data_IF_746359053340
#
_entry.id   IF_746359053340
#
_cell.length_a   1.000
_cell.length_b   1.000
_cell.length_c   1.000
_cell.angle_alpha   90.00
_cell.angle_beta   90.00
_cell.angle_gamma   90.00
#
_symmetry.space_group_name_H-M   'P 1'
#
loop_
_entity.id
_entity.type
_entity.pdbx_description
1 polymer ?
#
# COMPACT_ATOMS: atom_id res chain seq x y z
N UNK A 1 14.02 -27.60 5.61
CA UNK A 1 13.52 -28.32 4.30
C UNK A 1 12.22 -27.76 3.94
N UNK A 2 11.40 -27.53 3.92
CA UNK A 2 9.60 -26.75 3.07
C UNK A 2 10.18 -25.21 2.83
N UNK A 3 10.99 -24.54 3.30
CA UNK A 3 11.21 -23.42 2.98
C UNK A 3 12.27 -23.28 1.74
N UNK A 4 13.09 -24.39 1.36
CA UNK A 4 14.09 -24.56 0.59
C UNK A 4 13.39 -25.06 -0.59
N UNK A 5 12.09 -25.52 -0.59
CA UNK A 5 11.27 -26.23 -1.30
C UNK A 5 10.78 -25.18 -2.47
N UNK A 6 9.90 -24.28 -1.48
CA UNK A 6 9.19 -23.47 -1.77
C UNK A 6 10.18 -22.59 -2.50
N UNK A 7 10.89 -21.84 -2.30
CA UNK A 7 12.17 -21.01 -2.92
C UNK A 7 12.32 -22.06 -4.33
N UNK A 8 12.73 -23.26 -4.39
CA UNK A 8 13.02 -23.99 -5.53
C UNK A 8 12.12 -23.84 -6.61
N UNK A 9 10.60 -23.88 -6.12
CA UNK A 9 9.29 -24.13 -6.88
C UNK A 9 9.50 -22.92 -7.35
N UNK A 10 9.12 -21.52 -7.05
CA UNK A 10 9.52 -20.20 -7.36
C UNK A 10 10.19 -20.41 -8.74
N UNK A 11 11.75 -20.50 -8.58
CA UNK A 11 12.58 -20.13 -8.90
C UNK A 11 12.23 -20.86 -10.36
N UNK A 12 11.78 -22.41 -10.41
CA UNK A 12 11.52 -23.15 -11.49
C UNK A 12 10.05 -23.31 -11.88
N UNK A 13 9.02 -22.34 -12.25
CA UNK A 13 7.88 -22.25 -12.46
C UNK A 13 7.50 -22.19 -13.60
N UNK A 14 8.92 -21.49 -14.85
CA UNK A 14 8.74 -21.88 -15.79
C UNK A 14 8.60 -22.99 -16.43
N UNK A 15 9.04 -24.37 -15.43
CA UNK A 15 9.00 -25.60 -16.08
C UNK A 15 8.01 -26.71 -14.87
N UNK A 16 7.12 -25.62 -14.47
CA UNK A 16 6.19 -26.51 -13.17
C UNK A 16 4.96 -25.59 -13.22
N UNK A 17 4.26 -26.10 -14.18
CA UNK A 17 3.04 -24.98 -14.39
C UNK A 17 2.12 -25.14 -13.17
N UNK A 18 2.10 -26.25 -12.52
CA UNK A 18 1.04 -26.22 -10.83
C UNK A 18 2.11 -25.44 -9.86
N UNK A 19 2.97 -24.69 -10.18
CA UNK A 19 3.97 -24.16 -8.82
C UNK A 19 2.93 -23.55 -8.05
N UNK A 20 2.34 -22.51 -8.72
CA UNK A 20 1.26 -21.08 -8.55
C UNK A 20 0.19 -22.19 -7.64
N UNK A 21 -0.55 -23.22 -8.22
CA UNK A 21 -1.51 -23.83 -7.58
C UNK A 21 -0.71 -24.29 -5.70
N UNK A 22 0.04 -24.93 -6.12
CA UNK A 22 0.16 -25.56 -4.93
C UNK A 22 0.94 -24.55 -4.01
N UNK A 23 1.96 -23.18 -4.21
CA UNK A 23 1.74 -22.43 -3.42
C UNK A 23 0.55 -21.55 -2.80
N UNK A 24 -1.07 -21.54 -3.59
CA UNK A 24 -1.75 -21.01 -2.91
C UNK A 24 -2.43 -21.55 -1.82
N UNK A 25 -2.60 -23.42 -2.40
CA UNK A 25 -2.54 -24.30 -1.37
C UNK A 25 -2.46 -24.35 -0.20
N UNK A 26 -0.86 -24.20 -0.32
CA UNK A 26 0.01 -24.23 0.87
C UNK A 26 -0.43 -22.73 2.17
N UNK A 27 -0.54 -22.01 1.27
CA UNK A 27 -0.96 -20.16 2.02
C UNK A 27 -2.62 -20.24 1.98
N UNK A 28 -2.96 -21.11 1.83
CA UNK A 28 -4.77 -21.26 2.04
C UNK A 28 -4.99 -22.21 3.44
N UNK A 29 -4.39 -23.25 3.51
CA UNK A 29 -4.62 -24.12 3.94
C UNK A 29 -4.21 -23.95 5.64
N UNK A 30 -5.21 -23.75 6.49
CA UNK A 30 -4.94 -22.65 7.45
C UNK A 30 -4.60 -23.90 8.59
N UNK A 31 -4.14 -25.54 8.09
CA UNK A 31 -3.61 -26.24 9.28
C UNK A 31 -2.36 -26.03 9.33
N UNK A 32 -1.64 -25.75 8.01
CA UNK A 32 -0.28 -25.66 7.94
C UNK A 32 0.39 -24.44 8.66
N UNK A 33 0.89 -24.54 9.66
CA UNK A 33 1.30 -24.13 11.04
C UNK A 33 3.39 -23.67 10.23
N UNK A 34 3.63 -24.91 9.87
CA UNK A 34 4.85 -25.00 9.72
C UNK A 34 5.71 -23.76 8.56
N UNK A 35 4.77 -23.94 7.38
CA UNK A 35 5.40 -23.68 6.27
C UNK A 35 4.82 -22.56 5.27
N UNK A 36 3.75 -22.15 6.11
CA UNK A 36 2.98 -21.10 5.16
C UNK A 36 3.12 -19.98 4.97
N UNK A 37 3.83 -19.29 6.08
CA UNK A 37 5.39 -17.98 5.34
C UNK A 37 6.26 -18.27 4.43
N UNK A 38 7.27 -19.61 4.34
CA UNK A 38 7.91 -20.00 2.92
C UNK A 38 6.85 -19.63 1.65
N UNK A 39 5.50 -20.22 1.82
CA UNK A 39 5.14 -20.55 0.41
C UNK A 39 4.05 -19.09 -0.11
N UNK A 40 4.16 -18.04 0.98
CA UNK A 40 3.40 -17.00 0.73
C UNK A 40 4.62 -16.36 0.22
N UNK A 41 5.97 -16.23 0.50
CA UNK A 41 7.45 -15.51 0.11
C UNK A 41 7.47 -15.93 -1.40
N UNK A 42 7.61 -17.55 -1.24
CA UNK A 42 7.71 -17.71 -2.79
C UNK A 42 6.59 -17.41 -3.85
N UNK A 43 5.48 -17.50 -3.32
CA UNK A 43 4.29 -16.76 -4.08
C UNK A 43 4.61 -15.60 -4.76
N UNK A 44 5.26 -14.51 -3.64
CA UNK A 44 5.39 -13.23 -4.05
C UNK A 44 6.78 -12.90 -5.22
N UNK A 45 7.55 -14.47 -4.79
CA UNK A 45 8.84 -14.46 -5.57
C UNK A 45 8.30 -14.70 -7.20
N UNK A 46 7.41 -15.69 -7.37
CA UNK A 46 6.96 -16.03 -8.49
C UNK A 46 6.32 -14.73 -9.29
N UNK A 47 5.37 -14.39 -8.76
CA UNK A 47 4.79 -13.27 -9.18
C UNK A 47 6.27 -12.56 -9.88
N UNK A 48 7.09 -12.06 -8.75
CA UNK A 48 7.89 -10.99 -9.43
C UNK A 48 8.92 -11.48 -10.88
N UNK A 49 8.89 -12.84 -10.87
CA UNK A 49 9.71 -13.06 -11.72
C UNK A 49 8.91 -13.83 -13.06
N UNK A 50 7.83 -13.45 -13.26
CA UNK A 50 6.68 -14.11 -14.35
C UNK A 50 7.14 -12.73 -15.10
N UNK A 51 7.75 -13.23 -16.45
CA UNK A 51 7.97 -11.72 -17.71
C UNK A 51 6.16 -11.37 -17.83
N UNK A 52 6.39 -10.03 -18.04
CA UNK A 52 5.05 -9.55 -19.10
C UNK A 52 3.89 -9.53 -17.87
N UNK A 53 3.94 -10.54 -16.88
CA UNK A 53 2.70 -10.73 -16.19
C UNK A 53 1.34 -10.07 -16.90
N UNK A 54 0.79 -10.48 -17.59
CA UNK A 54 -0.30 -10.76 -18.82
C UNK A 54 -0.73 -12.05 -18.87
N UNK A 55 -0.26 -12.91 -17.53
CA UNK A 55 -1.14 -13.78 -16.87
C UNK A 55 -2.56 -13.48 -16.70
N UNK A 56 -3.53 -13.69 -17.05
CA UNK A 56 -4.87 -13.75 -16.59
C UNK A 56 -5.28 -14.14 -15.25
N UNK A 57 -3.99 -15.19 -14.99
CA UNK A 57 -4.29 -15.79 -13.51
C UNK A 57 -3.53 -15.11 -12.72
N UNK A 58 -4.04 -14.40 -11.27
CA UNK A 58 -3.94 -13.79 -10.51
C UNK A 58 -3.76 -14.41 -9.05
N UNK A 59 -2.77 -15.60 -8.91
CA UNK A 59 -2.66 -16.59 -8.23
C UNK A 59 -2.83 -16.04 -6.49
N UNK A 60 -2.31 -14.53 -6.78
CA UNK A 60 -1.79 -13.75 -5.39
C UNK A 60 -3.24 -13.12 -5.29
N UNK A 61 -4.22 -12.75 -6.04
CA UNK A 61 -6.00 -12.58 -5.85
C UNK A 61 -6.77 -13.48 -4.96
N UNK A 62 -6.24 -14.66 -5.84
CA UNK A 62 -6.99 -16.18 -5.95
C UNK A 62 -6.60 -16.42 -3.90
N UNK A 63 -5.55 -16.57 -3.31
CA UNK A 63 -5.02 -16.47 -2.62
C UNK A 63 -5.82 -15.55 -1.17
N UNK A 64 -5.74 -14.28 -1.59
CA UNK A 64 -6.43 -12.87 -0.73
C UNK A 64 -7.67 -13.23 -0.69
N UNK A 65 -8.52 -13.78 -1.52
CA UNK A 65 -9.58 -14.10 -1.58
C UNK A 65 -10.22 -15.26 -0.96
N UNK A 66 -9.54 -16.18 -1.27
CA UNK A 66 -9.49 -17.57 -0.14
C UNK A 66 -9.29 -17.32 1.75
N UNK A 67 -8.49 -16.55 1.44
CA UNK A 67 -8.25 -16.33 3.47
C UNK A 67 -9.06 -14.85 4.09
N UNK A 68 -9.63 -14.34 2.95
CA UNK A 68 -10.57 -13.53 3.23
C UNK A 68 -12.46 -14.02 3.56
N UNK A 69 -12.68 -15.41 3.11
CA UNK A 69 -13.50 -15.89 2.87
C UNK A 69 -13.61 -16.44 3.97
N UNK A 70 -12.60 -17.50 4.20
CA UNK A 70 -11.72 -17.73 5.67
C UNK A 70 -12.07 -16.98 6.80
N UNK A 71 -11.38 -16.08 6.87
CA UNK A 71 -11.49 -14.91 8.24
C UNK A 71 -12.85 -14.79 7.89
N UNK A 72 -14.13 -14.88 7.38
CA UNK A 72 -15.32 -14.61 7.17
C UNK A 72 -15.98 -15.66 8.11
N UNK A 73 -15.43 -16.96 8.47
CA UNK A 73 -16.31 -17.76 9.07
C UNK A 73 -16.45 -17.61 10.50
N UNK A 74 -17.56 -18.50 11.01
CA UNK A 74 -17.83 -18.33 12.36
C UNK A 74 -17.06 -19.52 13.03
N UNK A 75 -16.48 -19.34 14.36
CA UNK A 75 -15.56 -20.56 15.18
C UNK A 75 -14.09 -20.28 14.78
N UNK A 76 -13.84 -19.24 13.99
CA UNK A 76 -12.43 -19.21 13.96
C UNK A 76 -11.98 -18.90 14.76
N UNK A 77 -10.37 -19.31 15.50
CA UNK A 77 -10.02 -18.76 16.31
C UNK A 77 -9.30 -17.85 16.40
N UNK A 78 -9.94 -16.77 17.81
CA UNK A 78 -9.36 -15.98 18.23
C UNK A 78 -9.05 -15.30 19.75
N UNK A 79 -7.51 -14.94 19.38
CA UNK A 79 -6.77 -14.92 20.81
C UNK A 79 -6.80 -16.46 21.51
N UNK A 80 -6.72 -17.74 21.30
CA UNK A 80 -6.67 -18.65 21.31
C UNK A 80 -5.01 -19.02 21.79
N UNK A 81 -4.72 -19.71 23.14
CA UNK A 81 -3.50 -19.89 23.89
C UNK A 81 -2.34 -20.36 22.35
N UNK A 82 -2.62 -21.03 21.18
CA UNK A 82 -1.68 -21.57 20.02
C UNK A 82 -2.05 -20.73 18.65
N UNK A 83 -3.08 -19.86 18.98
CA UNK A 83 -3.83 -19.90 17.95
C UNK A 83 -4.66 -18.72 17.34
N UNK A 84 -4.29 -17.61 17.07
CA UNK A 84 -5.39 -15.76 16.83
C UNK A 84 -5.25 -15.64 15.08
N UNK A 85 -6.17 -15.62 15.00
CA UNK A 85 -6.92 -15.02 13.41
C UNK A 85 -6.11 -15.75 12.66
N UNK A 86 -5.70 -16.70 11.95
CA UNK A 86 -4.36 -17.30 11.34
C UNK A 86 -4.95 -17.01 9.64
N UNK A 87 -6.00 -17.11 9.25
CA UNK A 87 -6.56 -16.24 7.71
C UNK A 87 -5.84 -14.66 8.12
N UNK A 88 -6.41 -13.95 8.88
CA UNK A 88 -6.14 -12.43 9.33
C UNK A 88 -4.13 -12.47 9.04
N UNK A 89 -3.78 -13.44 10.02
CA UNK A 89 -2.18 -13.24 10.32
C UNK A 89 -1.88 -13.76 8.78
N UNK A 90 -2.25 -14.15 7.53
CA UNK A 90 -1.79 -14.35 6.49
C UNK A 90 -1.73 -13.34 5.79
N UNK A 91 -2.99 -12.67 5.68
CA UNK A 91 -3.48 -11.57 4.60
C UNK A 91 -2.52 -10.02 5.17
N UNK A 92 -2.19 -10.38 6.31
CA UNK A 92 -1.52 -9.31 7.16
C UNK A 92 0.04 -9.40 6.92
N UNK A 93 0.45 -10.56 6.49
CA UNK A 93 2.26 -11.12 5.94
C UNK A 93 2.14 -10.89 4.50
N UNK A 94 1.10 -11.34 3.56
CA UNK A 94 0.98 -10.94 1.95
C UNK A 94 1.30 -9.93 1.99
N UNK A 95 0.17 -8.57 2.52
CA UNK A 95 0.34 -7.01 1.91
C UNK A 95 1.40 -6.63 3.09
N UNK A 96 1.82 -6.70 3.86
CA UNK A 96 3.58 -6.48 4.03
C UNK A 96 4.64 -6.74 3.12
N UNK A 97 4.42 -8.08 2.67
CA UNK A 97 5.54 -8.43 2.15
C UNK A 97 5.73 -8.09 0.66
N UNK A 98 4.35 -8.02 0.25
CA UNK A 98 4.01 -7.37 -1.58
C UNK A 98 4.22 -5.97 -1.46
N UNK A 99 4.21 -4.74 0.20
CA UNK A 99 3.88 -3.87 0.04
C UNK A 99 5.83 -3.26 0.29
N UNK A 100 6.58 -4.71 1.01
CA UNK A 100 8.15 -4.34 0.54
C UNK A 100 8.71 -4.65 -0.82
N UNK A 101 8.24 -5.95 -1.48
CA UNK A 101 8.46 -5.96 -3.10
C UNK A 101 8.32 -4.73 -3.86
N UNK A 102 6.69 -4.01 -3.73
CA UNK A 102 6.34 -2.98 -4.55
C UNK A 102 7.18 -2.03 -4.36
N UNK A 103 7.84 -1.63 -3.18
CA UNK A 103 9.53 -0.32 -3.39
C UNK A 103 10.44 -0.96 -3.69
N UNK A 104 10.91 -2.22 -3.76
CA UNK A 104 11.56 -2.98 -4.09
C UNK A 104 12.16 -2.97 -6.10
N UNK A 105 10.84 -3.44 -6.22
CA UNK A 105 10.92 -3.79 -7.79
C UNK A 105 9.13 -3.60 -8.14
N UNK A 106 9.18 -2.00 -8.18
CA UNK A 106 7.83 -1.28 -8.65
C UNK A 106 7.33 -1.56 -10.08
N UNK A 107 8.01 -1.78 -10.46
CA UNK A 107 7.45 -1.99 -11.91
C UNK A 107 7.01 -3.45 -12.04
N UNK A 108 7.21 -4.23 -11.83
CA UNK A 108 7.19 -6.13 -11.69
C UNK A 108 5.99 -6.12 -10.94
N UNK A 109 5.67 -5.70 -9.50
CA UNK A 109 4.83 -5.49 -8.74
C UNK A 109 3.47 -4.99 -8.61
N UNK A 110 3.74 -3.65 -9.27
CA UNK A 110 2.74 -3.07 -9.70
C UNK A 110 1.12 -3.19 -9.96
N UNK A 111 0.95 -4.04 -10.46
CA UNK A 111 -0.08 -4.52 -11.09
C UNK A 111 -0.61 -5.49 -10.06
N UNK A 112 -0.30 -6.43 -9.51
CA UNK A 112 -0.39 -7.26 -8.31
C UNK A 112 -0.73 -6.71 -7.08
N UNK A 113 0.14 -5.43 -6.55
CA UNK A 113 -0.10 -4.46 -5.31
C UNK A 113 -1.40 -3.84 -6.06
N UNK A 114 -1.75 -3.91 -6.94
CA UNK A 114 -3.19 -2.71 -7.50
C UNK A 114 -4.22 -3.44 -7.25
N UNK A 115 -4.07 -5.30 -7.94
CA UNK A 115 -5.38 -5.82 -7.99
C UNK A 115 -5.74 -6.46 -6.34
N UNK A 116 -4.34 -6.63 -5.53
CA UNK A 116 -4.29 -7.13 -4.27
C UNK A 116 -4.91 -6.09 -3.12
N UNK A 117 -4.89 -4.71 -3.19
CA UNK A 117 -5.09 -3.75 -2.58
C UNK A 117 -7.04 -3.26 -3.20
N UNK A 118 -7.25 -3.62 -4.26
CA UNK A 118 -8.36 -3.53 -4.97
C UNK A 118 -9.82 -4.71 -4.58
N UNK A 119 -8.75 -5.69 -4.08
CA UNK A 119 -9.96 -6.79 -3.33
C UNK A 119 -9.67 -6.70 -2.07
N UNK A 120 -8.54 -5.98 -1.21
CA UNK A 120 -9.07 -5.77 0.24
C UNK A 120 -9.47 -4.65 0.84
N UNK A 121 -9.59 -3.68 -0.13
CA UNK A 121 -10.33 -2.51 0.00
C UNK A 121 -12.22 -2.91 -0.27
N UNK A 122 -12.39 -4.00 -0.97
CA UNK A 122 -13.93 -4.32 -0.75
C UNK A 122 -14.34 -5.10 0.09
N UNK A 123 -13.32 -4.99 1.68
CA UNK A 123 -13.77 -5.68 2.87
C UNK A 123 -13.29 -4.48 3.95
N UNK A 124 -13.68 -4.09 4.53
CA UNK A 124 -14.18 -3.13 5.29
C UNK A 124 -12.98 -3.08 6.42
N UNK A 125 -13.10 -4.75 7.24
CA UNK A 125 -12.11 -4.99 8.18
C UNK A 125 -10.65 -5.06 7.57
N UNK A 126 -9.82 -5.09 5.69
CA UNK A 126 -9.10 -5.45 5.39
C UNK A 126 -8.56 -4.10 4.95
N UNK A 127 -9.26 -2.56 4.81
CA UNK A 127 -8.41 -1.51 4.65
C UNK A 127 -7.55 -0.93 5.08
N UNK A 128 -7.04 -1.67 5.56
CA UNK A 128 -5.38 -1.05 6.47
C UNK A 128 -4.87 -1.40 6.05
N UNK A 129 -4.60 -2.97 5.63
CA UNK A 129 -3.89 -3.50 4.63
C UNK A 129 -4.11 -2.94 2.84
N UNK A 130 -5.16 -2.86 2.63
CA UNK A 130 -5.08 -2.31 1.56
C UNK A 130 -4.59 -0.97 1.10
N UNK A 131 -4.75 0.13 2.06
CA UNK A 131 -4.11 1.62 2.09
C UNK A 131 -2.45 1.46 2.15
N UNK A 132 -2.21 0.49 3.05
CA UNK A 132 -0.45 -0.14 2.88
C UNK A 132 0.16 -0.12 1.73
N UNK A 133 -0.81 -1.55 0.73
CA UNK A 133 -0.32 -2.05 -0.56
C UNK A 133 -0.04 -0.62 -1.24
N UNK A 134 -1.28 -0.02 -1.26
CA UNK A 134 -1.55 1.10 -2.27
C UNK A 134 -0.56 2.33 -1.66
N UNK A 135 0.29 3.08 -0.93
CA UNK A 135 0.42 3.80 -0.81
C UNK A 135 1.96 3.64 -1.11
N UNK A 136 2.58 2.10 -0.92
CA UNK A 136 3.38 1.35 -1.69
C UNK A 136 3.57 1.35 -3.06
N UNK A 137 2.52 1.31 -3.47
CA UNK A 137 2.46 1.15 -5.70
C UNK A 137 2.33 2.45 -6.16
N UNK A 138 2.40 3.44 -5.18
CA UNK A 138 1.99 4.66 -5.85
C UNK A 138 2.88 5.06 -7.48
N UNK A 139 2.72 4.86 -8.01
CA UNK A 139 3.94 5.76 -9.52
C UNK A 139 4.32 7.32 -9.04
N UNK A 140 4.88 7.16 -8.08
CA UNK A 140 5.86 8.81 -8.25
C UNK A 140 5.99 9.57 -9.27
N UNK A 141 6.40 9.17 -10.38
CA UNK A 141 6.88 8.94 -11.85
C UNK A 141 5.75 9.27 -12.85
N UNK A 142 4.31 8.89 -12.41
CA UNK A 142 3.22 9.30 -13.10
C UNK A 142 3.16 10.66 -13.90
N UNK A 143 2.34 10.55 -14.71
CA UNK A 143 1.66 12.36 -15.19
C UNK A 143 0.98 12.86 -14.01
N UNK A 144 0.82 13.98 -13.52
CA UNK A 144 0.45 14.62 -12.85
C UNK A 144 -0.86 14.44 -12.37
N UNK A 145 -2.26 14.08 -13.49
CA UNK A 145 -3.05 13.62 -13.51
C UNK A 145 -3.77 12.21 -12.53
N UNK A 146 -2.78 11.40 -13.40
CA UNK A 146 -2.50 10.18 -12.85
C UNK A 146 -2.43 9.43 -11.16
N UNK A 147 -1.06 10.74 -11.01
CA UNK A 147 -0.69 10.53 -9.43
C UNK A 147 -1.75 11.11 -8.59
N UNK A 148 -2.22 12.32 -9.02
CA UNK A 148 -3.27 13.10 -8.42
C UNK A 148 -4.76 12.14 -7.87
N UNK A 149 -5.01 10.95 -9.10
CA UNK A 149 -6.12 10.29 -9.12
C UNK A 149 -5.75 9.00 -8.07
N UNK A 150 -4.31 8.61 -8.38
CA UNK A 150 -3.98 7.86 -7.69
C UNK A 150 -4.40 8.02 -5.84
N UNK A 151 -3.80 9.02 -5.62
CA UNK A 151 -3.70 10.04 -4.38
C UNK A 151 -5.10 9.79 -3.70
N UNK A 152 -6.06 10.60 -4.36
CA UNK A 152 -7.23 10.85 -4.45
C UNK A 152 -8.28 9.70 -3.40
N UNK A 153 -8.05 8.15 -4.93
CA UNK A 153 -8.42 7.05 -4.76
C UNK A 153 -7.90 6.31 -3.50
N UNK A 154 -6.57 7.10 -2.70
CA UNK A 154 -6.40 6.41 -1.69
C UNK A 154 -6.93 7.05 -0.63
N UNK A 155 -6.87 8.19 -0.07
CA UNK A 155 -7.55 9.38 0.51
C UNK A 155 -9.00 8.37 0.98
N UNK A 156 -9.72 8.13 -0.08
CA UNK A 156 -11.07 7.46 -0.48
C UNK A 156 -11.26 6.59 1.10
N UNK A 157 -9.96 5.79 0.74
CA UNK A 157 -10.30 4.61 2.00
C UNK A 157 -10.26 4.80 3.23
N UNK A 158 -10.11 6.00 3.41
CA UNK A 158 -10.17 6.65 5.14
C UNK A 158 -11.43 7.98 5.69
N UNK A 159 -12.42 7.85 4.42
CA UNK A 159 -13.37 8.78 4.80
C UNK A 159 -13.86 8.65 6.48
N UNK A 160 -14.26 7.60 7.04
CA UNK A 160 -14.10 6.99 8.26
C UNK A 160 -13.57 6.47 8.98
N UNK A 161 -11.89 6.69 8.63
CA UNK A 161 -11.06 5.93 9.57
C UNK A 161 -9.97 7.09 10.07
N UNK A 162 -9.88 8.58 10.60
CA UNK A 162 -9.03 9.33 10.73
C UNK A 162 -7.49 8.85 11.33
N UNK A 163 -7.20 8.12 12.48
CA UNK A 163 -6.13 7.18 12.70
C UNK A 163 -5.75 6.61 11.95
N UNK A 164 -6.25 5.93 11.05
CA UNK A 164 -5.95 5.21 9.39
C UNK A 164 -5.08 6.00 8.60
N UNK A 165 -6.05 7.35 8.38
CA UNK A 165 -5.67 8.36 7.39
C UNK A 165 -4.31 8.89 7.84
N UNK A 166 -3.82 9.36 8.94
CA UNK A 166 -2.95 9.33 10.04
C UNK A 166 -1.30 8.70 9.79
N UNK A 167 -1.89 7.17 9.97
CA UNK A 167 -0.59 6.47 10.19
C UNK A 167 -0.14 6.83 8.52
N UNK A 168 -1.06 6.26 7.53
CA UNK A 168 -0.91 6.63 6.09
C UNK A 168 -0.44 7.45 5.58
N UNK A 169 -0.46 8.66 6.03
CA UNK A 169 0.23 9.74 6.00
C UNK A 169 1.24 9.75 5.62
N UNK A 170 1.88 9.55 7.31
CA UNK A 170 3.42 8.96 7.62
C UNK A 170 3.86 8.29 6.76
N UNK A 171 3.18 6.97 6.49
CA UNK A 171 4.18 5.88 5.78
C UNK A 171 4.44 6.74 4.07
N UNK A 172 3.28 7.68 3.56
CA UNK A 172 3.45 8.08 2.77
C UNK A 172 4.45 9.85 2.79
N UNK A 173 4.62 9.96 3.20
CA UNK A 173 6.31 11.08 4.07
C UNK A 173 7.31 10.24 4.09
N UNK A 174 7.52 8.88 4.34
CA UNK A 174 8.76 8.11 4.71
C UNK A 174 8.60 7.53 3.37
N UNK A 175 7.75 7.03 2.51
CA UNK A 175 8.14 6.72 1.25
C UNK A 175 8.47 8.08 0.10
N UNK A 176 8.10 9.49 0.38
CA UNK A 176 8.74 10.33 -0.65
C UNK A 176 10.19 10.65 0.14
N UNK A 177 10.30 10.63 1.25
CA UNK A 177 11.67 11.15 1.85
C UNK A 177 12.85 10.21 1.51
N UNK A 178 12.78 8.74 1.27
CA UNK A 178 13.55 8.10 1.09
C UNK A 178 13.63 7.36 -0.19
N UNK A 179 12.86 8.22 -1.27
CA UNK A 179 13.03 7.90 -2.67
C UNK A 179 13.81 8.92 -3.48
N UNK A 180 14.63 8.10 -3.86
CA UNK A 180 15.35 8.98 -5.02
C UNK A 180 14.92 10.18 -5.90
N UNK A 181 14.02 9.43 -6.29
CA UNK A 181 12.78 10.76 -7.04
C UNK A 181 11.75 10.65 -6.42
N UNK A 182 11.11 11.50 -5.42
CA UNK A 182 10.13 11.82 -4.87
C UNK A 182 8.79 12.64 -5.87
N UNK A 183 8.76 12.04 -7.03
CA UNK A 183 8.01 12.60 -8.08
C UNK A 183 8.54 14.22 -8.53
N UNK A 184 8.30 14.41 -9.41
CA UNK A 184 8.03 16.08 -10.23
C UNK A 184 7.83 17.02 -9.03
N UNK A 185 7.94 18.56 -9.15
CA UNK A 185 7.77 19.11 -8.55
C UNK A 185 6.27 19.66 -8.89
N UNK A 186 6.30 20.17 -10.00
CA UNK A 186 4.45 20.33 -10.65
C UNK A 186 3.52 19.08 -9.91
N UNK A 187 4.37 17.91 -10.59
CA UNK A 187 3.30 17.01 -10.48
C UNK A 187 3.02 16.72 -8.83
N UNK A 188 3.62 17.01 -7.54
CA UNK A 188 3.19 17.15 -6.18
C UNK A 188 2.48 18.39 -6.19
N UNK A 189 3.02 19.44 -6.67
CA UNK A 189 2.21 20.55 -6.51
C UNK A 189 0.79 20.93 -6.51
N UNK A 190 0.43 20.38 -7.80
CA UNK A 190 -0.73 19.89 -8.58
C UNK A 190 -1.32 18.81 -7.42
N UNK A 191 -1.34 17.69 -7.42
CA UNK A 191 -1.74 16.77 -6.31
C UNK A 191 -2.22 17.37 -5.25
N UNK A 192 -1.06 18.09 -4.60
CA UNK A 192 -1.45 18.91 -3.42
C UNK A 192 -3.10 19.98 -3.42
N UNK A 193 -2.47 20.60 -4.30
CA UNK A 193 -3.78 21.19 -4.73
C UNK A 193 -5.27 20.95 -4.90
N UNK A 194 -5.37 19.84 -5.78
CA UNK A 194 -6.64 18.82 -5.78
C UNK A 194 -6.67 17.95 -4.62
N UNK A 195 -5.87 17.53 -3.71
CA UNK A 195 -6.64 16.97 -2.23
C UNK A 195 -6.82 17.95 -1.40
N UNK A 196 -6.46 19.07 -1.83
CA UNK A 196 -6.50 20.13 -0.76
C UNK A 196 -7.91 20.85 -1.39
N UNK A 197 -8.29 21.30 -2.38
CA UNK A 197 -9.89 21.00 -2.92
C UNK A 197 -10.79 20.19 -2.48
N UNK A 198 -10.91 18.77 -2.39
CA UNK A 198 -11.53 17.85 -1.88
C UNK A 198 -12.06 18.13 -0.77
N UNK A 199 -11.23 18.95 0.43
CA UNK A 199 -11.87 18.97 1.78
C UNK A 199 -11.59 17.78 2.75
N UNK A 200 -11.37 17.01 2.28
CA UNK A 200 -11.29 15.72 3.60
C UNK A 200 -10.13 15.76 4.26
N UNK A 201 -10.33 14.97 5.36
CA UNK A 201 -9.37 14.94 6.50
C UNK A 201 -8.24 14.45 5.80
N UNK A 202 -8.75 13.25 5.03
CA UNK A 202 -7.61 12.46 4.68
C UNK A 202 -6.51 12.73 3.47
N UNK A 203 -7.44 13.70 2.71
CA UNK A 203 -6.51 14.08 1.59
C UNK A 203 -6.03 15.27 1.94
N UNK A 204 -6.40 16.24 2.78
CA UNK A 204 -5.89 17.15 3.44
C UNK A 204 -4.60 16.71 4.17
N UNK A 205 -4.59 15.93 4.44
CA UNK A 205 -3.03 15.33 5.25
C UNK A 205 -2.36 15.03 4.68
N UNK A 206 -2.52 13.94 3.20
CA UNK A 206 -2.11 13.78 1.76
C UNK A 206 -1.37 15.31 1.31
N UNK A 207 -1.97 16.28 0.89
CA UNK A 207 -1.53 17.51 0.73
C UNK A 207 -0.60 17.97 1.37
N UNK A 208 -0.90 18.00 2.83
CA UNK A 208 0.33 18.52 4.01
C UNK A 208 1.59 17.87 3.38
N UNK A 209 1.72 16.53 3.41
CA UNK A 209 2.87 15.99 3.37
C UNK A 209 3.27 16.17 1.86
N UNK A 210 2.74 16.73 1.00
CA UNK A 210 2.82 16.53 -0.53
C UNK A 210 3.98 18.05 -0.62
N UNK A 211 3.44 18.91 0.12
CA UNK A 211 4.08 20.16 0.59
C UNK A 211 5.11 20.29 1.09
N UNK A 212 5.08 19.88 2.20
CA UNK A 212 6.26 19.61 3.13
C UNK A 212 7.28 19.00 2.63
N UNK A 213 7.17 17.78 1.47
CA UNK A 213 8.39 17.10 0.21
C UNK A 213 8.61 18.70 -0.58
N UNK A 214 7.69 19.03 -1.27
CA UNK A 214 7.47 19.67 -2.54
C UNK A 214 8.43 21.25 -2.34
N UNK A 215 7.73 21.67 -1.24
CA UNK A 215 8.46 23.10 -0.26
C UNK A 215 9.70 23.62 -0.85
N UNK A 216 10.59 22.79 0.25
CA UNK A 216 12.07 23.03 0.35
C UNK A 216 12.87 22.72 -0.74
N UNK A 217 12.42 21.98 -1.87
CA UNK A 217 12.76 21.27 -3.24
C UNK A 217 12.95 22.81 -4.09
N UNK A 218 12.13 23.67 -3.62
CA UNK A 218 11.59 25.04 -4.29
C UNK A 218 12.38 25.92 -3.62
N UNK A 219 12.62 25.93 -2.49
CA UNK A 219 13.24 27.14 -1.50
C UNK A 219 11.84 28.19 -1.13
N UNK A 220 10.46 27.09 -0.87
CA UNK A 220 9.32 27.22 -0.61
C UNK A 220 8.98 28.78 -1.48
N UNK A 221 8.87 28.67 -2.90
CA UNK A 221 8.34 29.41 -4.04
C UNK A 221 6.76 29.92 -3.96
N UNK A 222 6.58 30.16 -4.11
CA UNK A 222 5.19 31.16 -3.72
C UNK A 222 3.95 30.40 -4.03
N UNK A 223 3.78 29.45 -4.78
CA UNK A 223 2.69 28.26 -4.72
C UNK A 223 2.47 27.48 -3.64
N UNK A 224 3.86 27.47 -2.94
CA UNK A 224 3.84 26.35 -1.84
C UNK A 224 3.65 27.25 -0.55
N UNK A 225 4.44 28.56 -0.37
CA UNK A 225 3.96 28.66 0.47
C UNK A 225 2.00 29.54 0.63
N UNK A 226 1.26 29.69 -0.56
CA UNK A 226 -0.04 29.52 -0.96
C UNK A 226 -0.98 27.96 -0.21
N UNK A 227 -0.59 27.31 -0.90
CA UNK A 227 -0.60 25.67 -0.21
C UNK A 227 -0.73 25.65 1.42
N UNK A 228 0.31 25.95 2.05
CA UNK A 228 0.88 25.88 3.66
C UNK A 228 -0.56 27.31 4.25
N UNK A 229 -0.69 28.51 3.80
CA UNK A 229 -1.88 29.44 4.50
C UNK A 229 -2.65 28.40 3.91
N UNK A 230 -3.12 27.98 2.92
CA UNK A 230 -4.51 27.48 2.69
C UNK A 230 -5.06 26.06 3.44
N UNK A 231 -4.07 25.49 3.62
CA UNK A 231 -3.74 23.54 4.87
C UNK A 231 -3.86 24.73 6.24
N UNK A 232 -3.19 25.74 6.64
CA UNK A 232 -3.52 25.97 8.02
C UNK A 232 -4.93 26.82 8.17
N UNK A 233 -5.60 27.25 7.20
CA UNK A 233 -7.03 27.40 7.45
C UNK A 233 -7.96 26.50 7.26
N UNK A 234 -7.86 25.18 6.85
CA UNK A 234 -8.81 23.75 6.75
C UNK A 234 -9.38 23.35 7.51
N UNK A 235 -10.59 22.99 7.36
CA UNK A 235 -11.94 22.68 7.97
C UNK A 235 -11.35 21.84 9.32
N UNK A 236 -10.44 20.72 8.98
CA UNK A 236 -10.21 19.87 9.82
C UNK A 236 -8.76 20.28 10.63
N UNK A 237 -9.01 20.32 12.06
CA UNK A 237 -7.98 20.51 13.18
C UNK A 237 -6.34 19.87 13.12
N UNK A 238 -6.66 18.31 12.52
CA UNK A 238 -5.15 17.90 12.86
C UNK A 238 -4.77 18.14 11.49
N UNK A 239 -5.65 18.73 10.17
CA UNK A 239 -4.60 18.92 9.02
C UNK A 239 -4.00 20.64 9.44
N UNK A 240 -4.97 21.04 9.93
CA UNK A 240 -3.94 22.71 10.57
C UNK A 240 -3.22 22.14 11.40
N UNK A 241 -2.95 21.40 12.08
CA UNK A 241 -1.36 20.90 12.72
C UNK A 241 -0.83 20.73 12.49
N UNK A 242 -0.89 19.66 10.96
CA UNK A 242 0.40 19.17 10.60
C UNK A 242 0.30 20.61 9.22
N UNK A 243 -0.07 21.07 9.12
CA UNK A 243 0.49 22.35 8.16
C UNK A 243 1.39 23.36 9.13
N UNK A 244 0.77 23.58 10.58
CA UNK A 244 1.72 24.23 11.60
C UNK A 244 3.04 23.69 11.77
N UNK A 245 3.43 22.62 11.66
CA UNK A 245 4.57 22.17 11.67
C UNK A 245 5.35 22.25 10.12
N UNK A 246 4.92 22.91 9.11
CA UNK A 246 5.90 23.02 8.36
C UNK A 246 6.67 24.91 7.87
N UNK A 247 7.93 24.82 8.49
CA UNK A 247 8.58 26.01 8.44
C UNK A 247 8.83 26.03 7.25
N UNK A 248 9.05 27.73 7.03
CA UNK A 248 8.92 28.11 5.23
C UNK A 248 10.25 29.31 5.47
N UNK A 249 10.72 29.42 6.81
CA UNK A 249 12.06 30.46 6.93
C UNK A 249 11.86 30.36 8.19
N UNK A 250 13.50 30.50 8.37
CA UNK A 250 13.88 30.28 9.81
C UNK A 250 13.88 31.58 10.54
N UNK A 251 14.38 31.50 12.13
CA UNK A 251 14.12 33.06 12.81
C UNK A 251 15.74 33.66 12.60
#
# INVERSE_FOLDING_TARGET
MAASGHAALARWSPWAPDAAALLVAAVTDLGNRASWRSAADALLALMAAAPDGTSEDNPLAWALAALVTADARTGMPDAEPDRDRPARQRIRHLATRLAQHGRMRPREMRRHALGAAELLAGYETFIPEAAQVLVQALDLDARPSALTAALARLARLHTSRPALAARTADVLRDRLDAASRPGGREALLRAAWQLEEDGGHAAGLFAAVLTGVGGPRTEWAEPWRERVRGLRRHPHPDVRDAALRLTTAGE
#
